data_IF_390612171607
#
_entry.id   IF_390612171607
#
_cell.length_a   1.000
_cell.length_b   1.000
_cell.length_c   1.000
_cell.angle_alpha   90.00
_cell.angle_beta   90.00
_cell.angle_gamma   90.00
#
_symmetry.space_group_name_H-M   'P 1'
#
loop_
_entity.id
_entity.type
_entity.pdbx_description
1 polymer ?
#
# COMPACT_ATOMS: atom_id res chain seq x y z
N UNK A 1 -14.06 -4.15 0.84
CA UNK A 1 -13.37 -3.06 0.28
C UNK A 1 -13.54 -1.57 0.55
N UNK A 2 -14.73 -1.02 0.15
CA UNK A 2 -15.84 -0.31 0.38
C UNK A 2 -16.06 0.56 1.79
N UNK A 3 -15.90 -0.61 2.78
CA UNK A 3 -15.95 -0.37 4.26
C UNK A 3 -14.68 -0.48 4.79
N UNK A 4 -13.56 -0.80 3.87
CA UNK A 4 -12.23 -0.34 4.59
C UNK A 4 -11.69 1.31 4.34
N UNK A 5 -12.26 1.45 3.03
CA UNK A 5 -11.58 3.10 3.02
C UNK A 5 -12.69 3.68 3.71
N UNK A 6 -13.92 3.45 4.22
CA UNK A 6 -14.85 4.08 5.12
C UNK A 6 -14.61 4.29 6.54
N UNK A 7 -13.65 3.10 6.97
CA UNK A 7 -13.29 3.07 7.88
C UNK A 7 -11.46 3.74 8.27
N UNK A 8 -11.28 3.51 7.12
CA UNK A 8 -9.76 4.47 6.81
C UNK A 8 -10.29 6.38 7.10
N UNK A 9 -11.43 6.67 6.33
CA UNK A 9 -11.78 8.53 6.00
C UNK A 9 -12.54 8.77 7.63
N UNK A 10 -13.39 7.39 8.20
CA UNK A 10 -13.97 8.23 9.09
C UNK A 10 -12.42 8.39 10.31
N UNK A 11 -11.23 7.71 10.04
CA UNK A 11 -10.19 8.73 11.34
C UNK A 11 -9.21 9.18 10.75
N UNK A 12 -9.44 9.66 9.29
CA UNK A 12 -8.01 10.33 8.91
C UNK A 12 -8.80 11.74 8.03
N UNK A 13 -10.38 11.27 7.77
CA UNK A 13 -10.81 12.30 6.82
C UNK A 13 -10.60 12.52 5.56
N UNK A 14 -9.41 11.58 4.52
CA UNK A 14 -8.70 11.39 3.56
C UNK A 14 -9.40 11.86 2.33
N UNK A 15 -11.11 11.74 2.49
CA UNK A 15 -11.66 11.83 1.16
C UNK A 15 -12.98 13.22 1.07
N UNK A 16 -12.43 14.23 0.91
CA UNK A 16 -13.23 14.98 1.05
C UNK A 16 -14.71 14.97 0.27
N UNK A 17 -15.84 15.38 0.87
CA UNK A 17 -17.18 15.13 1.05
C UNK A 17 -17.66 16.23 -0.17
N UNK A 18 -17.30 17.03 -0.30
CA UNK A 18 -17.31 18.20 -1.13
C UNK A 18 -16.31 19.33 -2.10
N UNK A 19 -16.47 20.02 -3.19
CA UNK A 19 -15.75 20.70 -4.34
C UNK A 19 -14.96 19.72 -5.26
N UNK A 20 -14.44 19.65 -6.64
CA UNK A 20 -13.95 18.83 -7.53
C UNK A 20 -12.60 18.09 -6.58
N UNK A 21 -12.77 16.15 -7.36
CA UNK A 21 -11.86 15.79 -6.41
C UNK A 21 -11.15 14.92 -7.53
N UNK A 22 -10.41 14.76 -8.52
CA UNK A 22 -9.67 14.19 -9.36
C UNK A 22 -8.84 12.92 -8.74
N UNK A 23 -9.36 11.44 -8.44
CA UNK A 23 -8.47 10.94 -7.59
C UNK A 23 -7.86 9.42 -8.99
N UNK A 24 -6.86 8.84 -8.25
CA UNK A 24 -5.92 8.22 -8.76
C UNK A 24 -6.19 7.07 -8.19
N UNK A 25 -7.11 5.29 -8.36
CA UNK A 25 -6.84 4.20 -8.08
C UNK A 25 -6.11 3.48 -8.20
N UNK A 26 -5.07 2.88 -7.79
CA UNK A 26 -3.98 2.13 -8.43
C UNK A 26 -4.14 0.33 -7.59
N UNK A 27 -4.96 -0.15 -8.42
CA UNK A 27 -5.07 -1.65 -8.07
C UNK A 27 -6.41 -2.19 -7.70
N UNK A 28 -6.61 -3.45 -7.20
CA UNK A 28 -7.09 -4.23 -7.46
C UNK A 28 -6.88 -5.69 -6.68
N UNK A 29 -7.04 -5.49 -4.81
CA UNK A 29 -6.80 -6.64 -4.16
C UNK A 29 -7.93 -8.01 -4.95
N UNK A 30 -6.70 -8.60 -4.80
CA UNK A 30 -7.71 -10.07 -5.40
C UNK A 30 -7.35 -10.58 -4.50
N UNK A 31 -8.74 -11.02 -3.37
CA UNK A 31 -8.52 -11.39 -2.10
C UNK A 31 -9.62 -12.34 -1.83
N UNK A 32 -10.03 -13.11 -2.57
CA UNK A 32 -11.43 -14.24 -2.89
C UNK A 32 -10.65 -15.50 -2.70
N UNK A 33 -9.43 -15.92 -2.17
CA UNK A 33 -8.67 -17.47 -1.65
C UNK A 33 -9.11 -17.89 -0.52
N UNK A 34 -9.74 -17.40 0.33
CA UNK A 34 -10.26 -17.59 1.95
C UNK A 34 -11.75 -17.97 2.11
N UNK A 35 -12.40 -19.10 1.77
CA UNK A 35 -13.73 -19.47 2.23
C UNK A 35 -14.82 -18.62 2.31
N UNK A 36 -15.34 -18.32 0.85
CA UNK A 36 -16.99 -17.80 0.22
C UNK A 36 -17.57 -18.51 1.35
N UNK A 37 -17.63 -19.71 1.79
CA UNK A 37 -18.29 -20.90 2.37
C UNK A 37 -19.06 -20.14 3.93
N UNK A 38 -18.43 -19.25 4.33
CA UNK A 38 -18.69 -18.81 5.56
C UNK A 38 -19.06 -17.78 5.96
N UNK A 39 -19.37 -16.54 4.90
CA UNK A 39 -19.77 -15.02 5.50
C UNK A 39 -20.52 -14.54 3.91
N UNK A 40 -21.93 -14.84 3.96
CA UNK A 40 -22.50 -13.90 2.67
C UNK A 40 -21.81 -12.70 2.69
N UNK A 41 -21.04 -11.87 2.69
CA UNK A 41 -20.63 -10.77 2.16
C UNK A 41 -19.65 -10.92 0.66
N UNK A 42 -20.26 -11.12 0.21
CA UNK A 42 -19.76 -10.31 -1.66
C UNK A 42 -18.75 -9.36 -1.49
N UNK A 43 -17.85 -9.25 -0.73
CA UNK A 43 -17.07 -7.37 -0.39
C UNK A 43 -15.53 -7.74 -1.60
N UNK A 44 -15.29 -8.37 -1.61
CA UNK A 44 -13.91 -8.35 -2.97
C UNK A 44 -13.98 -7.85 -3.70
N UNK A 45 -14.99 -7.22 -4.41
CA UNK A 45 -14.93 -6.89 -5.62
C UNK A 45 -14.34 -5.34 -5.93
N UNK A 46 -13.47 -5.42 -7.26
CA UNK A 46 -13.07 -3.92 -7.71
C UNK A 46 -13.80 -2.95 -8.12
N UNK A 47 -13.25 -1.74 -7.55
CA UNK A 47 -13.96 -0.27 -7.81
C UNK A 47 -14.48 -0.37 -6.04
N UNK A 48 -13.92 -0.86 -4.94
CA UNK A 48 -14.38 -0.72 -3.43
C UNK A 48 -14.19 0.48 -3.01
N UNK A 49 -13.37 0.93 -3.36
CA UNK A 49 -12.66 2.20 -2.99
C UNK A 49 -13.14 3.57 -4.37
N UNK A 50 -13.02 3.02 -5.37
CA UNK A 50 -13.76 3.82 -5.93
C UNK A 50 -15.14 3.97 -6.04
N UNK A 51 -15.96 2.81 -5.19
CA UNK A 51 -17.13 3.58 -5.15
C UNK A 51 -17.52 3.81 -3.62
N UNK A 52 -16.45 4.09 -3.27
CA UNK A 52 -16.87 5.07 -1.55
C UNK A 52 -16.67 6.73 -2.42
N UNK A 53 -15.19 6.60 -2.92
CA UNK A 53 -15.04 7.83 -3.01
C UNK A 53 -16.18 8.69 -3.83
N UNK A 54 -16.70 8.14 -5.23
CA UNK A 54 -17.71 8.80 -5.65
C UNK A 54 -19.09 9.04 -5.08
N UNK A 55 -19.59 8.03 -4.17
CA UNK A 55 -20.29 8.26 -3.60
C UNK A 55 -20.42 9.70 -2.28
N UNK A 56 -19.10 9.35 -1.86
CA UNK A 56 -18.85 10.46 -0.86
C UNK A 56 -19.00 11.65 -1.75
N UNK A 57 -18.19 11.75 -2.43
CA UNK A 57 -18.34 13.39 -3.31
C UNK A 57 -18.57 13.03 -4.64
N UNK A 58 -20.21 13.67 -4.81
CA UNK A 58 -20.79 14.08 -6.42
C UNK A 58 -20.22 14.22 -7.06
N UNK A 59 -19.18 15.08 -6.96
CA UNK A 59 -18.30 15.67 -8.19
C UNK A 59 -16.71 15.43 -8.40
N UNK A 60 -16.18 14.01 -7.60
CA UNK A 60 -15.13 13.02 -7.74
C UNK A 60 -15.35 12.39 -8.99
N UNK A 61 -14.26 12.68 -9.95
CA UNK A 61 -13.83 11.81 -10.95
C UNK A 61 -12.49 11.16 -10.33
N UNK A 62 -12.57 9.76 -11.28
CA UNK A 62 -11.52 8.71 -11.16
C UNK A 62 -11.41 8.29 -12.21
N UNK A 63 -9.77 7.90 -12.07
CA UNK A 63 -8.86 7.08 -12.98
C UNK A 63 -8.38 5.77 -12.49
N UNK A 64 -8.56 4.77 -12.91
CA UNK A 64 -8.67 3.06 -12.11
C UNK A 64 -7.72 2.59 -13.04
N UNK A 65 -6.58 2.08 -12.21
CA UNK A 65 -5.45 1.02 -13.00
C UNK A 65 -5.34 -0.04 -12.66
N UNK A 66 -6.29 -1.43 -13.24
CA UNK A 66 -5.51 -2.37 -12.32
C UNK A 66 -5.85 -3.44 -13.71
N UNK A 67 -4.72 -4.90 -13.36
CA UNK A 67 -5.43 -5.85 -14.35
C UNK A 67 -6.75 -6.38 -14.36
N UNK A 68 -7.00 -6.81 -15.62
CA UNK A 68 -8.46 -7.08 -16.00
C UNK A 68 -8.29 -8.97 -15.44
N UNK A 69 -9.74 -9.57 -15.91
CA UNK A 69 -9.64 -10.67 -15.94
C UNK A 69 -8.75 -11.99 -16.98
N UNK A 70 -9.08 -10.83 -18.31
CA UNK A 70 -8.37 -11.67 -19.13
C UNK A 70 -6.66 -11.70 -18.70
N UNK A 71 -5.79 -11.02 -17.91
CA UNK A 71 -5.16 -10.96 -17.16
C UNK A 71 -4.79 -11.75 -15.98
N UNK A 72 -5.76 -12.53 -15.78
CA UNK A 72 -5.62 -12.80 -13.91
C UNK A 72 -6.20 -12.21 -12.73
N UNK A 73 -6.77 -10.96 -13.68
CA UNK A 73 -7.52 -9.89 -12.16
C UNK A 73 -8.89 -10.38 -12.24
N UNK A 74 -9.52 -9.27 -11.54
CA UNK A 74 -11.23 -9.30 -11.08
C UNK A 74 -11.75 -8.62 -12.13
N UNK A 75 -12.79 -8.88 -12.05
CA UNK A 75 -13.97 -7.92 -13.17
C UNK A 75 -14.16 -6.77 -12.64
N UNK A 76 -14.65 -5.55 -13.27
CA UNK A 76 -14.77 -4.32 -13.03
C UNK A 76 -16.42 -4.04 -12.37
N UNK A 77 -15.87 -4.05 -11.04
CA UNK A 77 -17.96 -4.00 -10.36
C UNK A 77 -18.30 -2.61 -9.98
N UNK A 78 -17.70 -1.77 -10.98
CA UNK A 78 -18.38 0.07 -10.07
C UNK A 78 -19.90 -0.16 -10.83
N UNK A 79 -20.62 0.45 -10.11
CA UNK A 79 -22.01 0.64 -10.28
C UNK A 79 -22.31 1.16 -11.53
N UNK A 80 -23.09 0.74 -12.50
CA UNK A 80 -23.26 1.50 -13.48
C UNK A 80 -23.14 3.02 -13.76
N UNK A 81 -24.03 4.04 -12.64
CA UNK A 81 -24.29 5.25 -12.61
C UNK A 81 -23.17 6.21 -11.93
N UNK A 82 -21.75 5.53 -11.57
CA UNK A 82 -20.76 6.13 -10.82
C UNK A 82 -19.66 5.56 -12.50
N UNK A 83 -19.99 5.08 -12.89
CA UNK A 83 -18.94 4.69 -14.21
C UNK A 83 -18.56 6.18 -15.38
N UNK A 84 -20.06 6.91 -15.16
CA UNK A 84 -19.99 8.25 -16.26
C UNK A 84 -18.65 8.91 -15.05
N UNK A 85 -18.34 8.67 -14.16
CA UNK A 85 -17.01 9.84 -13.22
C UNK A 85 -15.99 8.93 -13.36
N UNK A 86 -15.68 7.68 -13.94
CA UNK A 86 -14.79 7.05 -14.03
C UNK A 86 -14.38 6.21 -14.91
N UNK A 87 -13.25 6.03 -15.34
CA UNK A 87 -12.19 5.77 -15.96
C UNK A 87 -11.41 4.17 -15.97
N UNK A 88 -11.52 3.49 -16.22
CA UNK A 88 -10.86 2.24 -16.38
C UNK A 88 -10.43 1.65 -17.20
N UNK A 89 -8.60 1.59 -16.21
CA UNK A 89 -7.93 1.00 -17.76
C UNK A 89 -7.51 -0.61 -17.16
N UNK A 90 -7.58 -1.55 -18.03
CA UNK A 90 -7.29 -2.84 -17.50
C UNK A 90 -5.59 -2.89 -17.82
N UNK A 91 -4.68 -2.75 -16.86
CA UNK A 91 -3.43 -2.74 -17.42
C UNK A 91 -2.34 -3.53 -16.38
N UNK A 92 -1.30 -4.06 -16.67
CA UNK A 92 -0.46 -4.63 -15.28
C UNK A 92 0.34 -3.05 -14.44
N UNK A 93 0.01 -2.60 -13.67
CA UNK A 93 0.40 -1.08 -13.25
C UNK A 93 2.47 -1.25 -13.66
N UNK A 94 3.20 -2.40 -13.18
CA UNK A 94 4.43 -2.99 -13.30
C UNK A 94 5.04 -2.63 -14.67
N UNK A 95 4.01 -3.08 -15.23
CA UNK A 95 4.28 -2.42 -16.92
C UNK A 95 4.34 -1.27 -17.75
N UNK A 96 4.46 -0.43 -17.15
CA UNK A 96 4.63 0.95 -17.28
C UNK A 96 6.04 1.43 -17.45
N UNK A 97 6.01 2.78 -18.15
CA UNK A 97 7.50 2.90 -18.21
C UNK A 97 7.93 3.78 -17.41
N UNK A 98 8.15 3.30 -16.23
CA UNK A 98 8.57 4.52 -15.31
C UNK A 98 10.07 5.15 -15.31
N UNK A 99 11.07 4.30 -15.54
CA UNK A 99 12.19 5.26 -15.93
C UNK A 99 12.39 5.73 -16.78
N UNK A 100 13.90 6.26 -16.51
CA UNK A 100 14.22 7.04 -18.27
C UNK A 100 13.88 6.51 -19.29
N UNK A 101 13.57 7.30 -20.03
CA UNK A 101 13.24 7.53 -21.84
C UNK A 101 14.30 6.50 -22.54
N UNK A 102 15.49 6.04 -21.79
CA UNK A 102 16.45 4.84 -22.57
C UNK A 102 15.93 3.92 -22.35
N UNK A 103 15.50 3.30 -22.01
CA UNK A 103 14.81 1.60 -21.44
C UNK A 103 13.23 1.17 -22.33
N UNK A 104 13.48 1.23 -23.69
CA UNK A 104 12.60 0.45 -24.75
C UNK A 104 12.99 -0.36 -24.47
N UNK A 105 11.86 -1.75 -23.73
CA UNK A 105 11.10 -2.57 -23.84
C UNK A 105 10.53 -3.04 -24.36
N UNK A 106 9.99 -3.78 -25.71
CA UNK A 106 9.08 -4.70 -25.93
C UNK A 106 7.61 -4.81 -24.87
N UNK A 107 8.15 -5.36 -23.59
CA UNK A 107 6.96 -5.32 -22.77
C UNK A 107 6.29 -3.96 -21.79
N UNK A 108 6.94 -3.46 -22.19
CA UNK A 108 6.74 -2.08 -21.33
C UNK A 108 5.76 -1.06 -22.29
N UNK A 109 4.68 -0.60 -21.61
CA UNK A 109 4.24 0.29 -22.25
C UNK A 109 4.42 2.01 -21.80
N UNK A 110 3.66 3.14 -22.63
CA UNK A 110 3.79 4.42 -22.44
C UNK A 110 2.71 4.65 -21.41
N UNK A 111 2.48 5.55 -20.36
CA UNK A 111 1.78 6.01 -19.67
C UNK A 111 -0.05 6.15 -19.97
N UNK A 112 -0.86 6.04 -19.47
CA UNK A 112 -2.09 6.18 -20.17
C UNK A 112 -2.40 7.35 -20.79
N UNK A 113 -3.45 7.93 -21.31
CA UNK A 113 -3.35 9.52 -21.72
C UNK A 113 -4.01 10.06 -20.90
N UNK A 114 -4.98 9.42 -19.80
CA UNK A 114 -5.96 10.14 -18.69
C UNK A 114 -5.10 10.74 -17.33
N UNK A 115 -3.49 10.01 -17.30
CA UNK A 115 -2.52 10.10 -16.47
C UNK A 115 -1.55 11.45 -16.74
N UNK A 116 -1.69 11.94 -15.72
CA UNK A 116 -0.78 13.47 -15.81
C UNK A 116 -0.33 14.04 -14.56
N UNK A 117 1.42 14.29 -14.71
CA UNK A 117 1.24 14.59 -13.39
C UNK A 117 1.02 15.97 -12.63
N UNK A 118 0.92 15.65 -11.37
CA UNK A 118 -0.22 16.52 -10.84
C UNK A 118 -1.34 16.58 -10.55
N UNK A 119 -1.77 15.65 -11.49
CA UNK A 119 -3.26 15.50 -11.76
C UNK A 119 -4.38 15.61 -10.55
N UNK A 120 -4.01 14.48 -9.59
CA UNK A 120 -4.76 14.08 -8.84
C UNK A 120 -4.65 14.82 -7.23
N UNK A 121 -6.10 15.18 -6.64
CA UNK A 121 -6.01 15.44 -5.26
C UNK A 121 -6.13 14.40 -4.67
N UNK A 122 -6.30 13.00 -5.07
CA UNK A 122 -6.43 11.66 -3.96
C UNK A 122 -5.70 10.55 -4.66
N UNK A 123 -4.52 10.04 -4.60
CA UNK A 123 -3.74 8.51 -4.79
C UNK A 123 -4.05 7.36 -3.94
N UNK A 124 -4.72 6.60 -3.99
CA UNK A 124 -5.05 5.59 -3.50
C UNK A 124 -4.30 4.12 -4.37
N UNK A 125 -3.25 3.47 -3.16
CA UNK A 125 -2.69 2.76 -3.44
C UNK A 125 -2.43 1.41 -2.46
N UNK A 126 -3.35 0.38 -3.14
CA UNK A 126 -3.70 -0.86 -3.10
C UNK A 126 -3.31 -2.17 -3.87
N UNK A 127 -2.36 -1.77 -4.88
CA UNK A 127 -2.49 -3.08 -5.49
C UNK A 127 -1.56 -4.38 -4.94
N UNK A 128 -1.99 -5.13 -5.45
CA UNK A 128 -1.15 -6.64 -4.56
C UNK A 128 -0.62 -7.82 -5.45
N UNK A 129 0.31 -8.19 -5.38
CA UNK A 129 1.04 -8.86 -6.82
C UNK A 129 -0.13 -10.18 -6.57
N UNK A 130 -0.82 -10.85 -7.91
CA UNK A 130 -1.63 -11.97 -7.82
C UNK A 130 -0.04 -12.98 -8.10
N UNK A 131 -0.50 -14.15 -6.87
CA UNK A 131 0.29 -15.41 -7.28
C UNK A 131 0.17 -16.28 -7.83
N UNK A 132 0.89 -16.06 -9.65
CA UNK A 132 1.10 -17.07 -10.64
C UNK A 132 1.17 -18.00 -10.25
N UNK A 133 1.91 -19.46 -9.68
CA UNK A 133 2.83 -20.12 -9.32
C UNK A 133 4.22 -20.49 -10.71
N UNK A 134 3.58 -20.05 -12.11
CA UNK A 134 4.56 -20.51 -13.21
C UNK A 134 4.70 -19.53 -13.73
N UNK A 135 5.04 -18.25 -13.36
CA UNK A 135 4.97 -17.01 -14.35
C UNK A 135 5.44 -15.79 -13.25
N UNK A 136 5.74 -15.67 -11.80
CA UNK A 136 5.91 -14.56 -11.14
C UNK A 136 7.05 -14.90 -10.59
N UNK A 137 8.31 -13.60 -10.53
CA UNK A 137 9.57 -13.85 -10.26
C UNK A 137 9.06 -13.39 -8.53
N UNK A 138 9.76 -13.81 -7.81
CA UNK A 138 10.14 -13.42 -6.33
C UNK A 138 9.75 -11.67 -5.98
N UNK A 139 10.49 -11.06 -6.57
CA UNK A 139 10.71 -9.66 -6.47
C UNK A 139 9.22 -9.16 -7.77
N UNK A 140 8.95 -9.49 -8.08
CA UNK A 140 7.22 -8.94 -8.63
C UNK A 140 6.28 -7.96 -7.94
N UNK A 141 6.25 -8.49 -6.67
CA UNK A 141 5.74 -7.77 -5.56
C UNK A 141 6.38 -6.57 -4.86
N UNK A 142 7.45 -6.29 -5.36
CA UNK A 142 8.19 -5.29 -4.63
C UNK A 142 8.57 -4.08 -5.86
N UNK A 143 8.76 -4.78 -7.12
CA UNK A 143 8.95 -4.22 -8.41
C UNK A 143 7.08 -3.44 -8.81
N UNK A 144 5.97 -4.05 -8.32
CA UNK A 144 4.69 -3.61 -7.92
C UNK A 144 4.89 -2.42 -7.11
N UNK A 145 4.98 -2.66 -6.23
CA UNK A 145 5.09 -1.70 -5.12
C UNK A 145 5.83 -0.27 -5.50
N UNK A 146 6.65 -0.15 -6.01
CA UNK A 146 7.60 0.44 -6.35
C UNK A 146 6.89 1.25 -7.52
N UNK A 147 6.29 0.64 -8.69
CA UNK A 147 5.57 1.24 -9.69
C UNK A 147 4.54 2.17 -9.12
N UNK A 148 3.72 1.50 -8.05
CA UNK A 148 2.16 2.20 -7.86
C UNK A 148 2.63 3.53 -7.25
N UNK A 149 3.68 3.32 -6.56
CA UNK A 149 4.57 4.65 -5.47
C UNK A 149 5.08 5.66 -6.44
N UNK A 150 5.64 5.40 -7.55
CA UNK A 150 6.24 6.17 -8.24
C UNK A 150 4.63 7.11 -9.20
N UNK A 151 4.19 6.35 -9.56
CA UNK A 151 3.32 6.82 -10.20
C UNK A 151 2.01 7.86 -9.05
N UNK A 152 2.02 7.57 -7.96
CA UNK A 152 1.37 8.33 -6.90
C UNK A 152 2.22 9.48 -6.38
N UNK A 153 3.19 9.37 -6.38
CA UNK A 153 4.24 10.65 -6.48
C UNK A 153 4.03 11.78 -7.42
N UNK A 154 4.41 11.36 -8.42
CA UNK A 154 4.17 11.85 -10.11
C UNK A 154 2.55 12.38 -9.85
N UNK A 155 1.82 11.56 -9.99
CA UNK A 155 0.45 11.84 -9.94
C UNK A 155 -0.19 13.12 -9.11
N UNK A 156 0.31 13.08 -7.82
CA UNK A 156 -0.81 13.60 -7.26
C UNK A 156 -0.66 14.84 -6.89
N UNK A 157 -1.42 16.48 -7.25
CA UNK A 157 -1.20 17.34 -6.73
C UNK A 157 -0.44 17.68 -5.24
N UNK A 158 0.41 19.02 -5.81
CA UNK A 158 0.87 19.65 -4.90
C UNK A 158 -0.33 19.52 -3.22
N UNK A 159 -0.14 19.58 -2.46
CA UNK A 159 -0.86 19.78 -1.25
C UNK A 159 -2.30 18.76 -1.39
N UNK A 160 -2.01 17.46 -2.43
CA UNK A 160 -3.28 16.20 -2.44
C UNK A 160 -2.78 15.41 -1.34
N UNK A 161 -3.19 14.08 -1.14
CA UNK A 161 -3.11 12.62 0.10
C UNK A 161 -3.00 11.85 -1.31
N UNK A 162 -2.40 11.14 -0.55
CA UNK A 162 -1.58 9.87 -0.97
C UNK A 162 -2.61 8.83 0.23
N UNK A 163 -3.33 7.71 0.17
CA UNK A 163 -3.44 6.78 0.61
C UNK A 163 -3.00 5.17 0.32
N UNK A 164 -1.83 4.55 1.11
CA UNK A 164 -0.91 3.44 0.52
C UNK A 164 -0.99 2.82 1.78
N UNK A 165 -1.52 1.25 1.20
CA UNK A 165 -1.25 0.30 1.98
C UNK A 165 0.05 -0.30 2.02
N UNK A 166 0.26 -0.62 3.61
CA UNK A 166 1.78 -0.79 3.99
C UNK A 166 1.85 -2.03 4.85
N UNK A 167 2.99 -2.43 4.62
CA UNK A 167 3.10 -4.00 6.02
C UNK A 167 4.04 -4.14 7.00
N UNK A 168 3.82 -4.01 8.21
CA UNK A 168 5.07 -4.51 8.95
C UNK A 168 5.57 -2.90 9.18
N UNK A 169 5.30 -1.77 10.16
CA UNK A 169 6.14 -0.67 10.70
C UNK A 169 7.40 -0.55 10.61
N UNK A 170 7.63 -2.07 11.84
CA UNK A 170 8.82 -2.62 12.38
C UNK A 170 10.00 -2.63 10.77
N UNK A 171 9.52 -3.12 9.31
CA UNK A 171 10.55 -3.38 8.87
C UNK A 171 11.49 -1.93 8.21
N UNK A 172 12.32 -2.26 8.07
CA UNK A 172 13.11 -0.83 7.80
C UNK A 172 12.76 -0.39 6.20
N UNK A 173 12.68 -0.70 5.12
CA UNK A 173 12.44 -0.32 4.32
C UNK A 173 10.32 0.18 4.23
N UNK A 174 9.58 0.03 5.36
CA UNK A 174 8.32 0.51 5.61
C UNK A 174 8.64 1.85 6.56
N UNK A 175 9.44 1.57 7.61
CA UNK A 175 10.30 2.59 8.15
C UNK A 175 10.53 3.74 7.10
N UNK A 176 11.46 3.85 6.48
CA UNK A 176 11.87 4.88 5.52
C UNK A 176 10.53 5.43 4.44
N UNK A 177 10.06 4.02 4.21
CA UNK A 177 8.23 4.88 3.53
C UNK A 177 7.88 5.67 4.53
N UNK A 178 7.38 5.98 5.46
CA UNK A 178 6.50 6.44 6.72
C UNK A 178 7.65 7.10 6.49
N UNK A 179 9.23 7.60 6.69
CA UNK A 179 10.07 8.59 7.03
C UNK A 179 9.62 9.80 5.65
N UNK A 180 9.64 9.09 4.50
CA UNK A 180 9.70 10.25 3.36
C UNK A 180 8.25 10.59 3.15
N UNK A 181 7.04 9.80 3.37
CA UNK A 181 5.58 10.58 3.33
C UNK A 181 5.70 11.81 4.50
N UNK A 182 6.39 11.43 5.92
CA UNK A 182 5.98 12.34 7.14
C UNK A 182 6.69 13.39 6.47
N UNK A 183 8.06 13.42 5.75
CA UNK A 183 8.64 14.47 5.75
C UNK A 183 8.39 15.71 4.22
N UNK A 184 7.60 14.71 3.18
CA UNK A 184 7.68 15.65 2.22
C UNK A 184 5.50 15.79 2.39
N UNK A 185 4.94 15.42 3.40
CA UNK A 185 3.80 16.19 3.68
C UNK A 185 3.76 16.96 5.07
N UNK A 186 2.20 17.20 5.11
CA UNK A 186 1.86 18.17 5.44
C UNK A 186 1.80 17.66 6.71
N UNK A 187 0.81 16.08 6.71
CA UNK A 187 0.55 15.91 7.97
C UNK A 187 0.90 14.11 7.44
N UNK A 188 1.43 13.40 8.50
CA UNK A 188 1.20 11.64 7.73
C UNK A 188 0.31 11.01 9.34
N UNK A 189 -0.71 10.04 9.50
CA UNK A 189 -1.35 9.09 9.68
C UNK A 189 -1.23 7.81 9.03
N UNK A 190 -1.63 6.93 10.13
CA UNK A 190 -1.66 5.81 10.32
C UNK A 190 -3.38 4.98 10.60
N UNK A 191 -3.46 4.34 10.18
CA UNK A 191 -4.63 3.52 10.13
C UNK A 191 -4.68 1.74 10.09
N UNK A 192 -5.01 1.10 10.68
CA UNK A 192 -5.13 -0.53 10.34
C UNK A 192 -6.84 -0.93 10.33
N UNK A 193 -7.67 -0.85 9.54
CA UNK A 193 -9.16 -1.08 9.01
C UNK A 193 -9.17 -2.67 10.09
N UNK A 194 -10.14 -2.58 11.10
CA UNK A 194 -10.97 -4.17 11.58
C UNK A 194 -11.87 -4.81 11.00
N UNK A 195 -11.78 -4.18 9.92
CA UNK A 195 -12.69 -5.46 9.07
C UNK A 195 -12.27 -6.82 8.28
N UNK A 196 -11.15 -6.16 7.85
CA UNK A 196 -10.54 -6.69 6.64
C UNK A 196 -8.67 -7.23 7.32
N UNK A 197 -8.33 -6.31 7.77
CA UNK A 197 -7.02 -6.38 7.49
C UNK A 197 -6.75 -6.45 9.50
N UNK A 198 -7.15 -6.60 10.07
CA UNK A 198 -7.14 -6.43 11.62
C UNK A 198 -6.18 -7.95 12.12
N UNK A 199 -6.24 -9.14 11.59
CA UNK A 199 -5.30 -9.92 11.31
C UNK A 199 -4.45 -10.25 10.62
N UNK A 200 -3.81 -9.43 9.78
CA UNK A 200 -2.58 -9.47 8.66
C UNK A 200 -1.56 -8.20 9.16
N UNK A 201 -0.45 -8.20 8.81
CA UNK A 201 0.59 -7.69 9.03
C UNK A 201 0.38 -6.23 8.42
N UNK A 202 -0.69 -5.99 7.37
CA UNK A 202 -0.78 -4.81 6.45
C UNK A 202 -1.45 -3.66 7.16
N UNK A 203 -1.48 -2.56 7.03
CA UNK A 203 -1.72 -0.97 7.73
C UNK A 203 -2.29 -0.25 6.53
N UNK A 204 -3.04 1.06 6.69
CA UNK A 204 -2.84 1.93 5.76
C UNK A 204 -2.11 3.14 6.41
N UNK A 205 -1.25 4.04 5.52
CA UNK A 205 -0.30 5.21 6.03
C UNK A 205 -1.52 6.00 4.69
N UNK A 206 -1.48 7.11 5.18
CA UNK A 206 -2.19 8.46 4.73
C UNK A 206 -1.69 9.73 5.19
N UNK A 207 -0.46 10.20 3.98
CA UNK A 207 -0.34 11.22 3.54
C UNK A 207 -1.03 12.83 3.28
N UNK A 208 -1.42 13.38 4.16
CA UNK A 208 -2.09 14.60 3.38
C UNK A 208 -1.09 16.16 3.56
N UNK A 209 -1.59 17.04 2.42
CA UNK A 209 -0.62 17.65 1.64
C UNK A 209 0.45 17.76 0.96
N UNK A 210 0.46 16.36 0.51
CA UNK A 210 2.05 15.74 -0.25
C UNK A 210 2.95 17.63 -1.23
N UNK A 211 3.85 17.46 -1.14
CA UNK A 211 4.49 18.41 -1.41
C UNK A 211 4.59 20.10 -0.62
N UNK A 212 3.61 19.47 0.67
CA UNK A 212 3.55 20.66 1.84
C UNK A 212 4.80 20.69 3.20
N UNK A 213 5.18 19.32 3.14
CA UNK A 213 6.16 18.89 4.03
C UNK A 213 7.40 20.05 4.11
N UNK A 214 8.32 19.63 5.11
CA UNK A 214 9.55 20.11 5.16
C UNK A 214 10.59 19.52 4.16
N UNK A 215 10.71 18.46 3.79
CA UNK A 215 11.32 18.19 2.71
C UNK A 215 10.64 17.97 1.35
N UNK A 216 9.69 18.70 1.13
CA UNK A 216 8.68 19.15 -0.04
C UNK A 216 9.86 19.49 -1.30
N UNK A 217 10.85 19.92 -1.18
CA UNK A 217 11.87 20.38 -2.22
C UNK A 217 12.74 19.38 -2.70
N UNK A 218 12.45 18.11 -1.83
CA UNK A 218 13.41 16.90 -2.64
C UNK A 218 12.27 16.03 -3.22
N UNK A 219 11.22 16.36 -3.43
CA UNK A 219 10.18 15.35 -3.74
C UNK A 219 10.81 15.15 -5.58
N UNK A 220 11.16 15.91 -6.17
CA UNK A 220 11.57 15.61 -7.96
C UNK A 220 12.63 14.40 -7.71
N UNK A 221 13.76 14.86 -6.84
CA UNK A 221 15.29 14.30 -6.52
C UNK A 221 14.54 12.72 -6.48
N UNK A 222 13.89 12.94 -5.40
CA UNK A 222 13.44 10.89 -4.69
C UNK A 222 12.46 10.52 -5.69
N UNK A 223 11.70 10.91 -6.61
CA UNK A 223 11.11 10.48 -7.58
C UNK A 223 12.11 9.70 -8.78
N UNK A 224 13.24 10.65 -9.06
CA UNK A 224 14.07 10.41 -9.81
C UNK A 224 15.01 9.01 -9.09
N UNK A 225 15.29 9.07 -8.04
CA UNK A 225 15.61 7.96 -7.70
C UNK A 225 15.20 6.82 -7.59
N UNK A 226 13.86 6.84 -7.19
CA UNK A 226 13.08 5.84 -7.56
C UNK A 226 12.70 4.77 -8.77
N UNK A 227 12.48 6.07 -9.62
CA UNK A 227 12.33 5.63 -11.26
C UNK A 227 13.95 5.14 -11.45
N UNK A 228 15.07 4.98 -10.76
CA UNK A 228 16.51 4.30 -11.31
C UNK A 228 16.59 2.88 -10.54
N UNK A 229 15.98 2.65 -9.30
CA UNK A 229 15.90 2.09 -8.32
C UNK A 229 14.69 0.94 -9.21
N UNK A 230 13.47 1.36 -10.14
CA UNK A 230 12.76 0.42 -10.15
C UNK A 230 13.05 0.06 -12.03
N UNK A 231 14.29 0.08 -12.78
CA UNK A 231 14.92 0.16 -13.57
C UNK A 231 15.86 -1.26 -13.28
N UNK A 232 16.43 -1.14 -11.73
CA UNK A 232 17.73 -2.20 -11.45
C UNK A 232 16.29 -3.24 -10.92
N UNK A 233 15.10 -3.18 -9.86
CA UNK A 233 14.34 -3.96 -10.19
C UNK A 233 13.61 -4.72 -11.44
N UNK A 234 13.33 -3.81 -12.59
CA UNK A 234 12.81 -4.40 -13.47
C UNK A 234 14.18 -5.34 -14.49
N UNK A 235 15.23 -4.64 -14.32
CA UNK A 235 16.21 -4.51 -15.68
C UNK A 235 17.78 -5.13 -15.02
N UNK A 236 17.64 -5.08 -13.84
CA UNK A 236 19.22 -5.23 -13.04
C UNK A 236 18.82 -6.93 -12.74
N UNK A 237 20.35 -7.43 -11.69
CA UNK A 237 20.81 -8.50 -12.12
C UNK A 237 21.47 -9.09 -12.68
N UNK A 238 22.13 -10.47 -12.53
CA UNK A 238 23.18 -11.24 -13.43
C UNK A 238 22.49 -11.26 -14.87
N UNK A 239 21.35 -11.88 -14.69
CA UNK A 239 20.48 -12.45 -16.03
C UNK A 239 19.60 -10.81 -16.54
N UNK A 240 19.64 -9.86 -16.52
CA UNK A 240 19.11 -8.65 -16.78
C UNK A 240 17.91 -8.80 -16.73
N UNK A 241 16.95 -9.56 -15.88
CA UNK A 241 15.38 -9.68 -15.76
C UNK A 241 15.12 -9.46 -14.01
N UNK A 242 15.53 -8.45 -13.70
CA UNK A 242 15.56 -7.66 -12.44
C UNK A 242 15.99 -8.59 -11.45
N UNK A 243 15.52 -7.78 -9.93
CA UNK A 243 16.78 -8.18 -9.09
C UNK A 243 15.53 -8.26 -7.34
N UNK A 244 15.82 -8.44 -6.46
CA UNK A 244 15.13 -8.55 -5.13
C UNK A 244 15.85 -6.96 -4.53
N UNK A 245 14.78 -6.23 -3.72
CA UNK A 245 14.97 -4.77 -3.38
C UNK A 245 15.88 -5.31 -1.90
N UNK A 246 16.85 -4.49 -2.46
CA UNK A 246 18.25 -4.68 -0.59
C UNK A 246 17.61 -3.72 0.10
N UNK A 247 18.28 -3.58 1.26
CA UNK A 247 18.09 -2.42 2.36
C UNK A 247 18.51 -1.11 2.07
N UNK A 248 19.93 -0.84 1.75
CA UNK A 248 20.48 -0.29 0.71
C UNK A 248 19.71 0.46 -0.03
N UNK A 249 18.91 -0.08 -1.34
CA UNK A 249 18.43 0.46 -2.15
C UNK A 249 17.65 1.55 -1.53
N UNK A 250 17.19 1.83 -0.65
CA UNK A 250 16.59 3.26 0.21
C UNK A 250 17.55 4.04 0.77
N UNK A 251 18.97 4.04 1.11
CA UNK A 251 19.64 5.17 1.43
C UNK A 251 19.50 6.37 1.09
N UNK A 252 19.30 6.38 -0.09
CA UNK A 252 18.86 7.62 -0.45
C UNK A 252 18.02 8.18 -0.03
N UNK A 253 17.36 8.00 0.45
CA UNK A 253 16.21 8.78 1.61
C UNK A 253 16.96 8.93 2.64
N UNK A 254 16.99 8.19 3.37
CA UNK A 254 17.55 7.93 4.66
C UNK A 254 18.40 6.87 4.96
N UNK A 255 19.78 7.09 5.90
CA UNK A 255 20.88 6.22 6.23
C UNK A 255 20.06 5.68 7.43
N UNK A 256 20.55 4.25 7.87
CA UNK A 256 19.57 3.59 9.06
C UNK A 256 19.63 4.21 10.51
N UNK A 257 20.96 4.60 10.75
CA UNK A 257 21.33 4.55 11.66
C UNK A 257 20.56 6.77 11.73
N UNK A 258 20.64 7.44 10.61
CA UNK A 258 19.71 8.75 10.81
C UNK A 258 18.69 8.48 11.37
N UNK A 259 18.10 7.47 10.12
CA UNK A 259 16.20 6.74 10.96
C UNK A 259 16.15 6.37 12.44
N UNK A 260 16.79 5.74 12.89
CA UNK A 260 17.01 5.48 14.43
C UNK A 260 17.07 6.40 15.16
N UNK A 261 18.28 7.54 15.32
CA UNK A 261 18.11 8.55 15.62
C UNK A 261 17.09 9.83 15.28
N UNK A 262 16.94 9.62 14.30
CA UNK A 262 16.26 11.38 14.06
C UNK A 262 14.19 10.74 14.13
N UNK A 263 13.78 9.95 13.82
CA UNK A 263 12.44 9.24 13.55
C UNK A 263 11.89 8.03 14.38
N UNK A 264 13.19 7.25 15.58
CA UNK A 264 12.22 6.16 15.76
C UNK A 264 10.82 6.87 16.98
N UNK A 265 10.89 7.82 17.32
CA UNK A 265 10.03 7.68 18.97
C UNK A 265 8.49 8.60 17.51
N UNK A 266 8.63 8.69 16.45
CA UNK A 266 7.88 9.81 15.69
C UNK A 266 7.04 8.05 14.83
N UNK A 267 8.28 6.70 14.23
CA UNK A 267 7.69 5.74 13.69
C UNK A 267 6.92 4.52 14.89
N UNK A 268 7.03 5.06 16.21
CA UNK A 268 6.23 4.29 17.35
C UNK A 268 5.37 4.91 17.57
N UNK A 269 4.91 6.17 17.42
CA UNK A 269 4.08 6.98 17.71
C UNK A 269 2.61 6.34 16.32
N UNK A 270 3.43 6.04 14.81
CA UNK A 270 2.90 6.14 13.97
C UNK A 270 2.52 4.40 13.94
N UNK A 271 3.45 4.15 14.77
CA UNK A 271 3.01 2.35 14.64
C UNK A 271 2.25 1.77 15.94
N UNK A 272 1.96 2.35 16.84
CA UNK A 272 0.73 2.06 17.81
C UNK A 272 -0.03 1.74 17.99
N UNK A 273 -0.96 2.77 16.53
CA UNK A 273 -2.44 1.92 16.77
C UNK A 273 -2.66 0.91 16.20
N UNK A 274 -1.47 0.74 15.24
CA UNK A 274 -1.69 -0.39 13.87
C UNK A 274 -0.98 -1.65 15.01
N UNK A 275 0.29 -1.67 15.66
CA UNK A 275 0.08 -3.04 16.51
C UNK A 275 -0.36 -3.24 17.79
N UNK A 276 -1.51 -1.90 18.35
CA UNK A 276 -2.43 -2.44 19.37
C UNK A 276 -3.81 -3.33 18.73
N UNK A 277 -4.30 -2.66 17.73
CA UNK A 277 -5.45 -3.36 16.60
C UNK A 277 -4.95 -4.98 16.92
N UNK A 278 -3.92 -4.90 15.84
CA UNK A 278 -3.33 -6.03 15.60
C UNK A 278 -2.91 -7.41 16.73
N UNK A 279 -2.34 -7.09 18.03
CA UNK A 279 -2.27 -7.51 18.59
C UNK A 279 -4.04 -7.88 19.97
N UNK A 280 -4.11 -6.99 19.91
CA UNK A 280 -6.11 -6.88 20.68
C UNK A 280 -6.87 -8.06 19.85
N UNK A 281 -6.42 -8.08 18.20
CA UNK A 281 -6.98 -9.18 17.23
C UNK A 281 -6.66 -10.76 17.15
N UNK A 282 -5.03 -10.87 17.30
CA UNK A 282 -4.45 -12.15 17.57
C UNK A 282 -4.83 -12.58 19.00
N UNK A 283 -4.86 -11.98 19.91
CA UNK A 283 -5.15 -12.35 21.34
C UNK A 283 -6.60 -12.63 21.53
N UNK A 284 -7.29 -12.41 21.05
CA UNK A 284 -8.89 -12.91 20.71
C UNK A 284 -8.86 -14.27 20.10
N UNK A 285 -8.05 -14.65 18.84
CA UNK A 285 -7.95 -15.71 18.01
C UNK A 285 -7.29 -16.17 19.24
N UNK A 286 -6.52 -16.47 19.72
CA UNK A 286 -5.73 -17.26 20.21
C UNK A 286 -6.67 -18.50 21.83
N UNK A 287 -6.98 -17.02 22.44
CA UNK A 287 -8.06 -17.14 23.27
C UNK A 287 -9.36 -17.75 22.58
N UNK A 288 -10.27 -17.90 20.97
CA UNK A 288 -10.57 -18.27 21.54
C UNK A 288 -11.10 -20.02 20.55
N UNK A 289 -9.37 -19.93 20.12
CA UNK A 289 -9.33 -21.42 20.04
C UNK A 289 -8.80 -22.30 21.09
N UNK A 290 -8.19 -22.05 22.31
CA UNK A 290 -8.49 -22.62 23.48
C UNK A 290 -9.77 -23.12 24.09
N UNK A 291 -10.62 -22.49 23.34
CA UNK A 291 -12.54 -23.25 24.10
C UNK A 291 -12.22 -24.68 23.05
N UNK A 292 -11.37 -24.81 21.93
CA UNK A 292 -11.88 -26.06 21.50
C UNK A 292 -10.29 -26.74 21.60
N UNK A 293 -9.92 -27.58 22.58
CA UNK A 293 -8.98 -28.32 22.62
C UNK A 293 -8.96 -29.48 21.73
N UNK A 294 -8.19 -29.30 20.51
CA UNK A 294 -8.01 -30.38 20.08
C UNK A 294 -6.11 -31.08 20.29
N UNK A 295 -5.81 -32.26 20.46
CA UNK A 295 -4.33 -32.62 21.17
C UNK A 295 -3.47 -32.26 20.44
N UNK A 296 -3.36 -31.88 19.10
CA UNK A 296 -2.23 -31.71 18.37
C UNK A 296 -1.73 -30.42 18.08
N UNK A 297 -2.26 -29.82 18.66
CA UNK A 297 -1.81 -28.08 18.60
C UNK A 297 -1.06 -27.27 19.83
N UNK A 298 -0.92 -28.35 20.72
CA UNK A 298 -0.04 -28.00 21.97
C UNK A 298 1.43 -28.27 21.45
N UNK A 299 2.11 -29.03 20.29
CA UNK A 299 3.42 -29.39 20.13
C UNK A 299 4.24 -28.31 19.94
N UNK A 300 3.42 -27.31 19.18
CA UNK A 300 3.74 -25.89 18.23
C UNK A 300 4.18 -24.80 19.08
N UNK A 301 3.27 -24.60 20.16
CA UNK A 301 3.48 -23.37 21.26
C UNK A 301 3.98 -23.60 22.09
N UNK A 302 5.01 -24.26 22.68
CA UNK A 302 5.41 -24.22 23.70
C UNK A 302 7.06 -23.06 23.99
N UNK A 303 6.99 -22.02 22.85
CA UNK A 303 7.91 -21.32 23.13
C UNK A 303 7.81 -19.91 22.76
N UNK A 304 6.58 -19.52 23.13
CA UNK A 304 6.01 -17.96 22.79
C UNK A 304 5.09 -17.72 23.76
N UNK A 305 5.37 -16.90 24.50
CA UNK A 305 4.66 -15.84 25.65
C UNK A 305 4.11 -16.07 26.69
N UNK A 306 4.79 -15.60 27.55
CA UNK A 306 4.67 -15.27 28.88
C UNK A 306 4.14 -13.55 28.77
N UNK A 307 2.60 -13.17 28.48
CA UNK A 307 2.45 -11.76 27.79
C UNK A 307 2.64 -11.01 29.67
N UNK A 308 3.21 -10.55 29.92
CA UNK A 308 3.65 -9.51 30.60
C UNK A 308 4.18 -8.35 30.42
N UNK A 309 4.96 -7.66 29.36
CA UNK A 309 5.20 -6.66 28.98
C UNK A 309 5.44 -6.59 27.87
N UNK A 310 4.37 -5.69 27.18
CA UNK A 310 4.47 -5.13 25.69
C UNK A 310 6.18 -4.27 25.20
N UNK A 311 6.61 -3.38 26.25
CA UNK A 311 7.78 -2.58 25.63
C UNK A 311 8.43 -3.95 25.71
N UNK A 312 8.75 -4.75 26.06
CA UNK A 312 10.55 -5.95 26.05
C UNK A 312 10.38 -6.95 24.70
N UNK A 313 8.90 -6.99 23.95
CA UNK A 313 9.33 -7.73 22.79
C UNK A 313 9.40 -6.78 21.82
N UNK A 314 9.16 -5.71 21.53
CA UNK A 314 10.13 -4.51 20.59
C UNK A 314 11.44 -4.87 20.45
N UNK A 315 11.86 -5.12 21.33
CA UNK A 315 13.40 -4.99 21.55
C UNK A 315 14.53 -6.36 20.92
N UNK A 316 13.81 -7.17 20.98
CA UNK A 316 14.07 -8.98 20.45
C UNK A 316 14.43 -9.11 19.11
N UNK A 317 13.64 -8.25 18.49
CA UNK A 317 13.27 -8.45 16.99
C UNK A 317 14.52 -7.93 16.25
N UNK A 318 15.02 -6.80 16.60
CA UNK A 318 15.56 -5.58 15.88
C UNK A 318 17.49 -6.20 15.54
N UNK A 319 17.72 -7.19 16.35
CA UNK A 319 19.33 -7.69 16.60
C UNK A 319 19.27 -9.21 16.12
N UNK A 320 18.39 -9.77 15.19
CA UNK A 320 19.30 -10.99 14.35
C UNK A 320 18.68 -11.07 13.26
#
# INVERSE_FOLDING_TARGET
MKLQLMEIDAQTACVPARGKLDFLDLGFVNHCLLDIRLIGVRSCCPGGFSSYVLERNGRARGLGISLGPESGGECFLLEKRLRLRYEFISANIANYQLGPALFESSFLQPLPEGFNDGAFDLCLLDAVPIWQEQKSKGWDGQRLFLSQFILALKGVKRGGTIVIRLSRPELLYTARILWILDRVSQELRTCKPLTIHAKRPSFYAVAVGVGLGVEASRLPAIVDQFQRLWVELTFGGEEGEGRWLEDVDFDFLISQDDLIDTFADRLIDLSRSVWVVQTQTLCRLVSASKKQPTREMWRRTSSVLTCNNVSDAILYQTIS
#
